data_IF_359350726033
#
_entry.id   IF_359350726033
#
_cell.length_a   1.000
_cell.length_b   1.000
_cell.length_c   1.000
_cell.angle_alpha   90.00
_cell.angle_beta   90.00
_cell.angle_gamma   90.00
#
_symmetry.space_group_name_H-M   'P 1'
#
loop_
_entity.id
_entity.type
_entity.pdbx_description
1 polymer ?
#
# COMPACT_ATOMS: atom_id res chain seq x y z
N UNK A 1 19.61 34.38 111.18
CA UNK A 1 18.37 34.24 112.34
C UNK A 1 17.29 33.45 111.45
N UNK A 2 17.14 31.74 112.16
CA UNK A 2 15.62 31.37 112.48
C UNK A 2 14.58 32.05 111.34
N UNK A 3 13.30 30.81 110.97
CA UNK A 3 13.11 29.53 110.89
C UNK A 3 12.26 29.15 109.96
N UNK A 4 12.33 28.22 109.47
CA UNK A 4 11.33 27.17 110.02
C UNK A 4 9.77 27.61 109.74
N UNK A 5 8.93 27.16 108.45
CA UNK A 5 7.80 25.93 108.55
C UNK A 5 7.07 25.79 106.90
N UNK A 6 6.92 24.18 107.06
CA UNK A 6 5.71 23.77 105.52
C UNK A 6 4.51 24.20 105.98
N UNK A 7 3.72 23.61 104.68
CA UNK A 7 2.75 23.16 104.53
C UNK A 7 2.44 23.06 102.99
N UNK A 8 2.25 21.87 102.72
CA UNK A 8 1.68 21.26 101.32
C UNK A 8 -0.08 21.23 100.56
N UNK A 9 0.25 21.69 99.92
CA UNK A 9 -1.22 21.02 98.91
C UNK A 9 -0.91 21.07 97.69
N UNK A 10 -1.31 19.79 96.68
CA UNK A 10 -0.79 19.41 95.22
C UNK A 10 -2.13 20.05 94.09
N UNK A 11 -1.89 19.23 93.29
CA UNK A 11 -2.87 19.03 92.05
C UNK A 11 -3.00 19.91 91.38
N UNK A 12 -2.41 19.84 89.82
CA UNK A 12 -2.65 19.05 88.24
C UNK A 12 -1.51 19.12 87.62
N UNK A 13 -0.65 18.57 87.50
CA UNK A 13 0.52 18.27 86.39
C UNK A 13 -0.09 17.45 85.62
N UNK A 14 -0.99 17.94 84.23
CA UNK A 14 -1.37 17.20 83.08
C UNK A 14 -0.10 16.87 82.32
N UNK A 15 0.74 15.59 82.41
CA UNK A 15 2.07 15.29 81.94
C UNK A 15 0.84 13.95 81.03
N UNK A 16 0.68 15.01 79.75
CA UNK A 16 0.48 14.12 78.70
C UNK A 16 1.65 13.36 78.46
N UNK A 17 1.90 12.22 78.65
CA UNK A 17 2.44 11.02 78.58
C UNK A 17 2.41 10.77 77.05
N UNK A 18 3.18 11.15 76.09
CA UNK A 18 3.06 10.88 74.51
C UNK A 18 3.61 9.77 74.58
N UNK A 19 2.92 8.49 74.32
CA UNK A 19 2.98 7.29 74.00
C UNK A 19 3.61 7.29 71.76
N UNK A 20 5.14 7.16 72.12
CA UNK A 20 5.83 7.46 70.70
C UNK A 20 5.27 6.34 70.27
N UNK A 21 4.07 6.38 69.29
CA UNK A 21 3.54 5.21 68.58
C UNK A 21 5.01 4.61 67.30
N UNK A 22 5.62 4.05 68.52
CA UNK A 22 6.27 2.64 67.26
C UNK A 22 5.33 2.41 66.52
N UNK A 23 6.15 2.70 64.89
CA UNK A 23 5.75 2.45 63.61
C UNK A 23 6.22 1.03 63.49
N UNK A 24 5.27 0.25 62.92
CA UNK A 24 5.45 -1.28 63.01
C UNK A 24 6.97 -2.14 61.87
N UNK A 25 7.24 -2.74 62.91
CA UNK A 25 8.08 -3.21 61.81
C UNK A 25 7.82 -3.35 60.48
N UNK A 26 8.97 -2.80 59.07
CA UNK A 26 8.69 -2.88 57.55
C UNK A 26 8.85 -4.23 57.48
N UNK A 27 8.07 -4.79 56.54
CA UNK A 27 8.33 -6.25 55.92
C UNK A 27 9.82 -6.49 55.12
N UNK A 28 10.40 -7.27 55.34
CA UNK A 28 11.88 -7.56 54.71
C UNK A 28 11.75 -8.66 53.56
N UNK A 29 12.60 -8.71 52.98
CA UNK A 29 12.94 -9.55 51.65
C UNK A 29 11.80 -9.80 50.44
N UNK A 30 11.68 -8.56 49.99
CA UNK A 30 10.39 -7.89 49.22
C UNK A 30 10.97 -8.25 47.53
N UNK A 31 10.55 -9.80 47.35
CA UNK A 31 11.50 -9.99 45.84
C UNK A 31 9.89 -10.43 45.06
N UNK A 32 10.57 -10.55 43.98
CA UNK A 32 9.86 -10.69 42.20
C UNK A 32 10.13 -11.53 41.68
N UNK A 33 9.24 -12.64 41.42
CA UNK A 33 9.54 -13.97 40.12
C UNK A 33 8.48 -13.83 39.34
N UNK A 34 8.55 -14.85 38.30
CA UNK A 34 7.60 -15.29 37.40
C UNK A 34 6.36 -16.30 38.62
N UNK A 35 5.11 -15.97 38.15
CA UNK A 35 4.24 -17.24 38.71
C UNK A 35 4.85 -18.53 38.65
N UNK A 36 4.32 -19.49 38.76
CA UNK A 36 4.74 -21.29 38.60
C UNK A 36 3.77 -21.34 37.54
N UNK A 37 2.94 -20.65 37.18
CA UNK A 37 1.63 -21.29 35.91
C UNK A 37 1.95 -20.11 34.68
N UNK A 38 2.89 -20.34 34.31
CA UNK A 38 2.90 -19.75 32.59
C UNK A 38 3.32 -18.20 32.37
N UNK A 39 3.66 -17.62 33.96
CA UNK A 39 4.70 -16.58 32.85
C UNK A 39 3.18 -15.30 32.91
N UNK A 40 1.84 -15.44 33.43
CA UNK A 40 0.79 -14.67 33.28
C UNK A 40 0.72 -13.46 34.40
N UNK A 41 1.78 -13.60 35.26
CA UNK A 41 1.28 -13.23 36.59
C UNK A 41 2.72 -13.30 37.21
N UNK A 42 3.35 -11.78 37.81
CA UNK A 42 4.57 -11.57 39.02
C UNK A 42 3.99 -12.32 40.46
N UNK A 43 4.92 -12.76 40.66
CA UNK A 43 4.91 -13.65 41.89
C UNK A 43 5.50 -12.37 42.84
N UNK A 44 5.00 -11.59 43.75
CA UNK A 44 5.60 -10.88 44.86
C UNK A 44 5.56 -11.63 46.00
N UNK A 45 7.12 -12.17 46.75
CA UNK A 45 6.59 -12.54 47.94
C UNK A 45 7.71 -11.33 49.03
N UNK A 46 7.14 -11.25 50.47
CA UNK A 46 7.73 -11.10 51.58
C UNK A 46 8.29 -11.94 52.48
N UNK A 47 8.82 -11.33 53.86
CA UNK A 47 8.54 -11.83 54.97
C UNK A 47 8.22 -10.70 56.25
N UNK A 48 7.23 -11.03 57.18
CA UNK A 48 6.59 -10.43 58.19
C UNK A 48 6.50 -11.48 58.53
N UNK A 49 5.84 -11.36 60.41
CA UNK A 49 4.95 -12.02 61.15
C UNK A 49 3.47 -12.16 61.14
N UNK A 50 3.03 -12.36 59.83
CA UNK A 50 1.60 -12.20 59.35
C UNK A 50 0.87 -11.01 59.82
N UNK A 51 1.70 -9.83 59.58
CA UNK A 51 0.60 -8.56 59.74
C UNK A 51 -0.16 -7.96 58.71
N UNK A 52 -0.92 -7.16 58.52
CA UNK A 52 -1.71 -7.10 57.33
C UNK A 52 -0.82 -6.33 56.50
N UNK A 53 -0.91 -6.01 55.11
CA UNK A 53 0.22 -5.60 54.69
C UNK A 53 -0.50 -4.88 53.31
N UNK A 54 -0.08 -3.56 53.01
CA UNK A 54 -0.24 -3.06 51.69
C UNK A 54 0.35 -3.21 50.95
N UNK A 55 0.62 -3.56 49.55
CA UNK A 55 1.35 -3.84 48.18
C UNK A 55 0.55 -2.83 47.32
N UNK A 56 1.69 -1.94 46.63
CA UNK A 56 1.71 -0.90 45.49
C UNK A 56 3.04 -1.55 44.43
N UNK A 57 2.52 -1.16 42.95
CA UNK A 57 2.85 -1.06 42.25
C UNK A 57 4.11 0.16 42.11
N UNK A 58 5.16 0.67 42.30
CA UNK A 58 5.92 2.15 41.67
C UNK A 58 6.21 1.87 40.43
N UNK A 59 6.52 2.78 39.68
CA UNK A 59 6.44 2.90 38.45
C UNK A 59 8.03 4.06 38.52
N UNK A 60 8.95 3.88 37.75
CA UNK A 60 10.41 4.65 38.62
C UNK A 60 9.90 6.25 37.77
N UNK A 61 9.47 5.81 36.96
CA UNK A 61 8.70 7.88 36.43
C UNK A 61 7.84 8.27 37.04
N UNK A 62 6.47 7.57 37.50
CA UNK A 62 5.46 7.99 38.28
C UNK A 62 5.40 7.92 39.71
N UNK A 63 5.20 8.91 40.25
CA UNK A 63 5.40 9.69 41.79
C UNK A 63 3.78 8.82 42.66
N UNK A 64 2.53 8.51 42.13
CA UNK A 64 1.66 8.19 42.25
C UNK A 64 1.62 6.16 41.92
N UNK A 65 1.28 5.96 42.65
CA UNK A 65 0.96 4.19 42.77
C UNK A 65 -0.03 3.80 41.82
N UNK A 66 0.06 3.15 40.88
CA UNK A 66 -0.65 2.55 39.66
C UNK A 66 -1.81 1.87 40.72
N UNK A 67 -1.46 0.94 40.92
CA UNK A 67 -2.14 -0.27 42.22
C UNK A 67 -2.22 -0.36 43.67
N UNK A 68 -3.33 -0.87 43.88
CA UNK A 68 -2.59 -0.72 45.43
C UNK A 68 -3.74 -1.98 45.97
N UNK A 69 -3.38 -2.78 46.55
CA UNK A 69 -3.71 -4.00 46.95
C UNK A 69 -3.38 -3.96 48.95
N UNK A 70 -4.54 -4.67 49.39
CA UNK A 70 -4.42 -4.73 50.60
C UNK A 70 -4.65 -6.29 51.31
N UNK A 71 -3.51 -6.69 51.80
CA UNK A 71 -3.12 -8.48 52.30
C UNK A 71 -3.64 -8.18 53.57
N UNK A 72 -5.08 -8.87 54.09
CA UNK A 72 -5.08 -9.29 55.70
C UNK A 72 -4.10 -9.90 56.47
N UNK A 73 -4.12 -9.93 57.86
CA UNK A 73 -3.52 -10.06 58.71
C UNK A 73 -3.66 -11.97 58.67
N UNK A 74 -2.56 -12.66 58.86
CA UNK A 74 -2.63 -14.18 58.89
C UNK A 74 -2.84 -14.40 57.30
N UNK A 75 -3.13 -14.17 56.37
CA UNK A 75 -2.63 -14.64 54.83
C UNK A 75 -1.67 -14.37 54.76
N UNK A 76 -1.26 -15.72 53.21
CA UNK A 76 0.22 -15.89 52.69
C UNK A 76 0.89 -14.78 52.14
N UNK A 77 2.18 -14.48 52.48
CA UNK A 77 3.21 -13.51 52.27
C UNK A 77 3.24 -13.05 51.04
N UNK A 78 2.57 -13.89 50.03
CA UNK A 78 2.37 -13.70 48.84
C UNK A 78 1.61 -13.17 47.67
N UNK A 79 1.78 -12.40 46.65
CA UNK A 79 0.62 -12.19 45.79
C UNK A 79 0.93 -12.53 44.15
N UNK A 80 -0.02 -12.57 43.77
CA UNK A 80 -0.03 -12.81 42.14
C UNK A 80 -0.47 -11.74 41.21
N UNK A 81 0.19 -10.79 41.07
CA UNK A 81 -0.01 -9.89 40.36
C UNK A 81 -0.08 -9.72 38.56
N UNK A 82 -1.63 -10.06 37.96
CA UNK A 82 -1.40 -10.07 36.85
C UNK A 82 -0.22 -8.98 35.87
N UNK A 83 0.22 -9.72 34.95
CA UNK A 83 1.00 -9.06 34.07
C UNK A 83 0.44 -7.61 33.60
N UNK A 84 -1.29 -7.68 32.94
CA UNK A 84 -1.53 -7.40 33.00
C UNK A 84 -2.17 -5.52 33.36
N UNK A 85 -1.63 -5.44 35.09
CA UNK A 85 -1.63 -4.45 35.66
C UNK A 85 -0.26 -3.66 36.00
N UNK A 86 0.83 -3.98 34.73
CA UNK A 86 1.56 -3.29 34.61
C UNK A 86 1.84 -2.87 32.73
N UNK A 87 1.22 -1.38 32.76
CA UNK A 87 1.82 -0.98 31.08
C UNK A 87 2.96 -1.63 30.96
N UNK A 88 2.91 -1.87 29.60
CA UNK A 88 4.31 -2.33 28.95
C UNK A 88 5.31 -1.34 28.88
N UNK A 89 7.02 -1.63 28.28
CA UNK A 89 7.64 -0.56 28.22
C UNK A 89 7.92 0.04 29.44
N UNK A 90 7.83 -0.30 30.28
CA UNK A 90 8.52 0.75 32.19
C UNK A 90 8.97 -0.16 32.72
N UNK A 91 9.75 0.96 33.47
CA UNK A 91 10.39 0.23 34.84
C UNK A 91 9.34 0.26 36.29
N UNK A 92 9.46 -0.72 36.67
CA UNK A 92 8.50 -0.93 38.21
C UNK A 92 9.26 -1.49 39.40
N UNK A 93 9.13 -1.59 40.34
CA UNK A 93 9.25 -1.95 41.53
C UNK A 93 8.20 -2.50 42.47
N UNK A 94 7.96 -2.92 43.33
CA UNK A 94 6.87 -3.33 44.08
C UNK A 94 7.25 -2.92 45.51
N UNK A 95 6.10 -2.18 46.12
CA UNK A 95 6.77 -1.76 47.28
C UNK A 95 5.78 -2.12 48.59
N UNK A 96 6.13 -2.73 49.63
CA UNK A 96 5.23 -3.63 50.44
C UNK A 96 5.80 -2.87 51.63
N UNK A 97 4.45 -2.28 52.74
CA UNK A 97 4.00 -1.85 54.29
C UNK A 97 2.85 -2.45 54.28
N UNK A 98 3.49 -2.66 56.26
CA UNK A 98 2.29 -3.13 57.08
C UNK A 98 1.28 -1.86 57.16
N UNK A 99 0.17 -2.45 56.98
CA UNK A 99 -1.07 -1.31 56.61
C UNK A 99 -2.27 -1.97 56.23
N UNK A 100 -3.02 -1.05 56.76
CA UNK A 100 -4.55 -1.26 56.41
C UNK A 100 -5.60 -0.31 55.55
N UNK A 101 -6.33 -0.67 54.87
CA UNK A 101 -7.20 0.34 53.80
C UNK A 101 -8.04 1.47 54.90
N UNK A 102 -8.30 1.07 56.16
CA UNK A 102 -8.51 1.92 56.97
C UNK A 102 -8.10 2.66 57.96
N UNK A 103 -6.82 2.08 58.19
CA UNK A 103 -5.82 2.66 59.33
C UNK A 103 -4.36 3.07 58.59
N UNK A 104 -4.64 2.84 56.86
CA UNK A 104 -3.35 3.80 56.30
C UNK A 104 -2.34 2.62 56.40
N UNK A 105 -1.04 3.49 55.83
CA UNK A 105 0.36 3.10 56.36
C UNK A 105 1.06 3.15 57.60
N UNK A 106 1.68 2.01 58.44
CA UNK A 106 2.22 2.04 59.74
C UNK A 106 3.51 2.23 59.79
N UNK A 107 4.22 1.45 58.92
CA UNK A 107 5.77 0.75 58.50
C UNK A 107 6.12 1.60 57.32
N UNK A 108 7.37 1.73 57.48
CA UNK A 108 8.14 2.22 56.07
C UNK A 108 7.98 0.73 55.12
N UNK A 109 7.87 1.54 53.45
CA UNK A 109 8.04 0.61 52.65
C UNK A 109 9.27 0.14 52.28
N UNK A 110 9.17 -1.39 52.01
CA UNK A 110 10.15 -2.01 51.37
C UNK A 110 9.86 -2.23 50.03
N UNK A 111 10.77 -2.12 49.29
CA UNK A 111 10.96 -2.46 47.65
C UNK A 111 11.67 -3.58 46.97
N UNK A 112 10.91 -3.97 46.20
CA UNK A 112 11.95 -5.19 45.51
C UNK A 112 12.67 -4.52 44.74
N UNK A 113 13.57 -5.19 43.92
CA UNK A 113 14.59 -5.16 43.09
C UNK A 113 13.84 -4.29 42.12
N UNK A 114 14.26 -3.22 40.93
CA UNK A 114 13.98 -2.99 39.45
C UNK A 114 13.70 -4.19 38.75
N UNK A 115 12.80 -4.06 38.12
CA UNK A 115 12.77 -4.97 36.86
C UNK A 115 11.38 -4.12 35.76
N UNK A 116 11.78 -4.46 34.48
CA UNK A 116 11.44 -3.66 33.37
C UNK A 116 10.00 -4.88 32.52
N UNK A 117 9.03 -4.33 32.04
CA UNK A 117 8.00 -4.80 31.15
C UNK A 117 8.49 -4.63 29.66
N UNK A 118 9.26 -4.81 29.28
CA UNK A 118 9.83 -4.66 27.61
C UNK A 118 8.89 -5.41 26.70
N UNK A 119 7.94 -4.51 26.01
CA UNK A 119 6.98 -5.29 25.06
C UNK A 119 7.48 -6.08 23.78
N UNK A 120 7.11 -6.47 23.35
CA UNK A 120 7.26 -7.21 21.97
C UNK A 120 8.15 -6.33 20.88
N UNK A 121 9.16 -6.88 20.10
CA UNK A 121 9.76 -5.91 19.43
C UNK A 121 8.42 -6.36 18.26
N UNK A 122 8.40 -4.83 17.51
CA UNK A 122 6.96 -4.45 16.31
C UNK A 122 7.50 -5.09 15.29
N UNK A 123 7.34 -5.74 14.00
CA UNK A 123 7.65 -6.32 13.27
C UNK A 123 7.64 -5.57 11.90
N UNK A 124 8.74 -5.33 11.05
CA UNK A 124 9.06 -4.04 10.27
C UNK A 124 9.24 -4.72 8.90
N UNK A 125 9.05 -4.28 8.06
CA UNK A 125 9.44 -4.63 6.46
C UNK A 125 8.71 -6.15 5.63
N UNK A 126 7.49 -5.87 5.94
CA UNK A 126 6.91 -6.75 5.57
C UNK A 126 6.85 -7.27 3.91
N UNK A 127 7.41 -8.46 3.65
CA UNK A 127 7.34 -8.69 1.92
C UNK A 127 6.75 -9.92 1.56
N UNK A 128 5.66 -9.97 0.20
CA UNK A 128 5.16 -10.89 0.06
C UNK A 128 5.60 -11.45 -1.53
N UNK A 129 6.01 -12.52 -1.76
CA UNK A 129 5.97 -13.43 -2.96
C UNK A 129 5.08 -14.24 -2.75
N UNK A 130 4.83 -14.54 -4.48
CA UNK A 130 4.08 -15.57 -4.83
C UNK A 130 4.18 -16.65 -4.76
N UNK A 131 3.72 -17.94 -4.53
CA UNK A 131 4.35 -19.34 -4.29
C UNK A 131 3.23 -20.04 -4.52
N UNK A 132 2.95 -20.79 -5.57
CA UNK A 132 1.88 -21.52 -5.92
C UNK A 132 0.76 -20.48 -6.09
N UNK A 133 -0.58 -21.47 -5.36
CA UNK A 133 -1.48 -20.96 -5.50
C UNK A 133 -2.25 -19.76 -3.92
N UNK A 134 -0.38 -19.74 -3.34
CA UNK A 134 -0.94 -18.96 -2.16
C UNK A 134 0.57 -17.97 -2.29
N UNK A 135 0.66 -17.18 -0.74
CA UNK A 135 2.03 -16.49 -0.45
C UNK A 135 2.87 -16.75 0.45
N UNK A 136 4.06 -16.33 0.12
CA UNK A 136 5.22 -16.20 1.32
C UNK A 136 5.06 -14.51 1.61
N UNK A 137 5.23 -14.78 2.80
CA UNK A 137 4.83 -13.50 3.97
C UNK A 137 6.51 -13.47 4.88
N UNK A 138 7.11 -12.53 4.06
CA UNK A 138 8.47 -12.79 5.21
C UNK A 138 8.71 -11.05 6.07
N UNK A 139 8.87 -10.94 7.09
CA UNK A 139 9.31 -9.73 8.06
C UNK A 139 10.83 -9.46 8.61
N UNK A 140 11.11 -8.54 8.98
CA UNK A 140 12.23 -7.91 9.41
C UNK A 140 11.70 -7.86 10.80
N UNK A 141 12.51 -7.68 12.11
CA UNK A 141 12.69 -8.05 13.43
C UNK A 141 13.64 -7.08 13.41
N UNK A 142 13.08 -5.91 13.85
CA UNK A 142 14.24 -4.95 14.54
C UNK A 142 14.98 -5.19 15.57
N UNK A 143 16.19 -4.12 16.31
CA UNK A 143 17.45 -4.80 17.02
C UNK A 143 15.97 -4.41 17.99
N UNK A 144 16.04 -5.05 19.41
CA UNK A 144 15.21 -5.01 20.44
C UNK A 144 16.03 -3.83 21.38
N UNK A 145 15.01 -2.98 21.64
CA UNK A 145 15.64 -1.63 22.54
C UNK A 145 16.46 -1.96 23.80
N UNK A 146 17.46 -0.81 24.25
CA UNK A 146 18.18 -1.04 25.25
C UNK A 146 17.45 -1.50 26.26
N UNK A 147 17.97 -3.03 27.11
CA UNK A 147 17.30 -3.43 28.30
C UNK A 147 18.16 -2.55 29.65
N UNK A 148 17.52 -1.98 30.50
CA UNK A 148 17.96 -1.40 31.43
C UNK A 148 18.06 -1.69 33.41
N UNK A 149 17.48 -3.04 32.75
CA UNK A 149 17.29 -3.30 34.17
C UNK A 149 18.14 -5.20 33.90
N UNK A 150 19.40 -5.04 33.63
CA UNK A 150 19.53 -6.27 32.73
C UNK A 150 19.89 -7.49 33.67
N UNK A 151 19.96 -8.77 33.51
CA UNK A 151 19.45 -9.74 34.57
C UNK A 151 18.44 -9.68 35.34
N UNK A 152 17.15 -8.08 35.59
CA UNK A 152 16.33 -8.75 36.36
C UNK A 152 16.05 -9.83 36.61
N UNK A 153 14.97 -10.29 37.91
CA UNK A 153 13.93 -11.52 38.00
C UNK A 153 13.15 -12.05 37.25
N UNK A 154 12.49 -10.73 36.40
CA UNK A 154 11.89 -10.90 35.66
C UNK A 154 12.16 -11.12 33.82
N UNK A 155 13.20 -11.06 33.57
CA UNK A 155 14.25 -11.54 32.50
C UNK A 155 13.83 -12.58 32.04
N UNK A 156 13.26 -13.29 30.92
CA UNK A 156 13.09 -14.48 30.42
C UNK A 156 13.93 -14.23 29.07
N UNK A 157 15.03 -15.67 29.71
CA UNK A 157 16.44 -16.29 28.86
C UNK A 157 15.74 -17.16 27.68
N UNK A 158 16.15 -16.60 26.54
CA UNK A 158 16.78 -17.41 26.05
C UNK A 158 15.77 -16.88 24.14
N UNK A 159 16.47 -17.45 23.46
CA UNK A 159 15.93 -16.84 21.45
C UNK A 159 14.44 -16.60 21.25
N UNK A 160 13.45 -17.18 22.16
CA UNK A 160 12.16 -17.27 22.15
C UNK A 160 11.17 -16.58 21.94
N UNK A 161 11.48 -15.58 23.30
CA UNK A 161 10.36 -14.90 24.05
C UNK A 161 9.55 -14.18 23.26
N UNK A 162 9.56 -13.97 22.24
CA UNK A 162 8.55 -13.21 21.03
C UNK A 162 7.78 -14.24 20.03
N UNK A 163 6.50 -14.29 20.30
CA UNK A 163 6.04 -15.38 19.29
C UNK A 163 5.37 -13.93 18.66
N UNK A 164 5.08 -14.52 17.30
CA UNK A 164 4.67 -13.73 16.02
C UNK A 164 3.31 -15.03 15.96
N UNK A 165 1.65 -14.71 15.83
CA UNK A 165 0.77 -14.78 15.70
C UNK A 165 0.10 -14.62 14.22
N UNK A 166 0.03 -15.05 13.10
CA UNK A 166 -0.28 -14.69 11.45
C UNK A 166 -1.42 -14.44 11.74
N UNK A 167 -2.08 -13.37 10.95
CA UNK A 167 -3.45 -12.84 11.21
C UNK A 167 -3.88 -12.76 9.78
N UNK A 168 -5.30 -12.90 8.98
CA UNK A 168 -5.68 -12.71 8.18
C UNK A 168 -6.81 -11.90 7.96
N UNK A 169 -7.60 -11.07 6.93
CA UNK A 169 -8.48 -9.92 7.03
C UNK A 169 -8.96 -10.29 5.83
N UNK A 170 -10.27 -10.52 5.01
CA UNK A 170 -11.15 -10.64 3.93
C UNK A 170 -12.34 -9.72 4.18
N UNK A 171 -12.75 -8.87 3.08
CA UNK A 171 -13.63 -8.39 2.79
C UNK A 171 -15.31 -9.21 3.81
N UNK A 172 -15.68 -8.17 4.84
CA UNK A 172 -16.81 -8.96 5.75
C UNK A 172 -16.49 -10.15 6.71
N UNK A 173 -15.26 -10.48 7.04
CA UNK A 173 -14.69 -10.90 7.66
C UNK A 173 -13.84 -10.80 8.83
N UNK A 174 -14.17 -11.03 10.39
CA UNK A 174 -12.84 -10.41 11.20
C UNK A 174 -11.57 -10.85 10.61
N UNK A 175 -11.09 -9.59 11.24
CA UNK A 175 -9.05 -10.62 10.98
C UNK A 175 -9.20 -12.24 12.67
N UNK A 176 -8.65 -12.64 11.21
CA UNK A 176 -8.84 -14.47 12.31
C UNK A 176 -7.29 -14.62 12.05
N UNK A 177 -7.06 -15.54 13.02
CA UNK A 177 -5.47 -16.00 12.90
C UNK A 177 -5.34 -17.39 11.92
N UNK A 178 -4.12 -17.21 11.39
CA UNK A 178 -4.33 -18.63 10.47
C UNK A 178 -3.36 -19.80 10.93
N UNK A 179 -2.87 -19.76 12.11
CA UNK A 179 -2.19 -20.63 12.69
C UNK A 179 -1.69 -20.30 14.03
N UNK A 180 -0.94 -21.39 15.29
CA UNK A 180 -0.45 -21.72 16.12
C UNK A 180 1.00 -20.36 15.85
N UNK A 181 0.48 -19.64 16.97
CA UNK A 181 2.32 -18.68 17.59
C UNK A 181 3.71 -19.18 17.08
N UNK A 182 4.40 -18.65 16.68
CA UNK A 182 5.49 -19.33 15.96
C UNK A 182 6.45 -18.12 16.14
N UNK A 183 7.67 -18.84 16.12
CA UNK A 183 9.32 -17.60 16.34
C UNK A 183 10.26 -17.45 14.88
N UNK A 184 8.84 -18.19 13.63
CA UNK A 184 10.24 -17.81 13.11
C UNK A 184 9.42 -16.82 12.06
N UNK A 185 10.62 -15.60 11.12
CA UNK A 185 10.24 -14.90 10.59
C UNK A 185 9.34 -14.70 9.02
N UNK A 186 9.14 -16.12 8.81
CA UNK A 186 8.66 -16.18 7.74
C UNK A 186 6.81 -16.70 7.69
N UNK A 187 6.30 -16.72 6.65
CA UNK A 187 4.71 -17.35 7.04
C UNK A 187 4.39 -18.04 5.75
N UNK A 188 3.97 -19.07 5.20
CA UNK A 188 3.22 -19.62 4.04
C UNK A 188 1.87 -19.82 3.85
N UNK A 189 1.37 -18.94 3.33
CA UNK A 189 -0.41 -19.08 3.21
C UNK A 189 -0.95 -19.82 1.51
N UNK A 190 -0.66 -20.85 2.19
CA UNK A 190 -1.21 -21.85 0.81
C UNK A 190 -2.00 -21.79 0.36
N UNK A 191 -3.48 -21.15 0.63
CA UNK A 191 -4.21 -21.12 -0.54
C UNK A 191 -4.59 -19.48 0.01
N UNK A 192 -4.30 -18.22 -0.74
CA UNK A 192 -5.23 -17.22 -0.16
C UNK A 192 -5.60 -16.18 -2.14
N UNK A 193 -6.43 -15.75 -2.06
CA UNK A 193 -6.63 -14.85 -3.43
C UNK A 193 -7.06 -13.20 -2.71
N UNK A 194 -6.23 -12.26 -3.66
CA UNK A 194 -6.85 -11.25 -3.43
C UNK A 194 -8.15 -10.64 -3.41
N UNK A 195 -8.98 -9.77 -3.07
CA UNK A 195 -7.91 -8.99 -1.52
C UNK A 195 -8.00 -9.25 -0.26
N UNK A 196 -6.96 -9.63 0.34
CA UNK A 196 -6.84 -9.80 1.73
C UNK A 196 -5.90 -8.57 2.01
N UNK A 197 -5.62 -8.18 3.41
CA UNK A 197 -4.88 -7.85 4.48
C UNK A 197 -3.95 -8.98 5.55
N UNK A 198 -2.87 -9.20 5.13
CA UNK A 198 -2.54 -10.01 6.54
C UNK A 198 -1.13 -8.70 7.75
N UNK A 199 -1.53 -9.51 9.14
CA UNK A 199 -1.35 -8.65 9.76
C UNK A 199 -0.49 -9.78 11.04
N UNK A 200 0.73 -9.40 11.33
CA UNK A 200 1.10 -10.26 12.26
C UNK A 200 0.95 -9.63 13.84
N UNK A 201 0.46 -10.07 14.67
CA UNK A 201 0.42 -10.01 16.05
C UNK A 201 1.37 -10.67 17.13
N UNK A 202 2.41 -9.39 17.29
CA UNK A 202 3.47 -10.06 18.17
C UNK A 202 2.99 -10.19 19.54
N UNK A 203 3.76 -11.35 20.27
CA UNK A 203 3.21 -11.56 21.90
C UNK A 203 4.39 -11.77 22.87
N UNK A 204 5.11 -11.47 23.66
CA UNK A 204 5.43 -11.58 24.96
C UNK A 204 4.77 -12.07 26.30
N UNK A 205 5.56 -11.91 27.10
CA UNK A 205 4.93 -11.81 28.86
C UNK A 205 4.29 -10.77 29.38
N UNK A 206 4.44 -9.70 28.68
CA UNK A 206 4.06 -8.41 29.12
C UNK A 206 3.27 -7.75 28.17
N UNK A 207 2.99 -8.13 26.85
CA UNK A 207 1.94 -7.38 26.12
C UNK A 207 1.71 -8.19 24.67
N UNK A 208 1.03 -7.27 23.77
CA UNK A 208 1.00 -7.70 22.35
C UNK A 208 0.88 -5.97 21.55
N UNK A 209 1.70 -6.73 20.46
CA UNK A 209 1.68 -5.36 19.55
C UNK A 209 1.39 -5.86 18.30
N UNK A 210 1.23 -5.04 17.39
CA UNK A 210 0.47 -5.37 15.89
C UNK A 210 1.61 -5.09 14.89
N UNK A 211 2.44 -5.86 13.83
CA UNK A 211 3.20 -5.26 12.79
C UNK A 211 3.38 -6.09 11.74
N UNK A 212 3.74 -5.41 10.67
CA UNK A 212 4.49 -6.71 9.64
C UNK A 212 3.50 -6.64 8.57
N UNK A 213 2.56 -6.15 8.37
CA UNK A 213 1.31 -5.81 7.28
C UNK A 213 1.92 -5.85 6.15
N UNK A 214 1.21 -7.12 5.23
CA UNK A 214 1.17 -7.16 4.19
C UNK A 214 -0.16 -6.68 3.54
N UNK A 215 -0.63 -6.19 2.06
CA UNK A 215 -1.86 -6.05 1.64
C UNK A 215 -1.76 -6.97 0.31
N UNK A 216 -2.75 -8.14 -0.11
CA UNK A 216 -3.76 -7.91 -1.12
C UNK A 216 -4.35 -7.61 -1.69
N UNK A 217 -3.75 -6.56 -2.56
CA UNK A 217 -4.85 -6.30 -3.45
C UNK A 217 -5.10 -6.45 -5.03
N UNK A 218 -6.80 -6.55 -5.56
CA UNK A 218 -7.45 -6.70 -6.32
C UNK A 218 -7.02 -5.74 -7.52
N UNK A 219 -7.27 -5.11 -8.55
CA UNK A 219 -7.65 -4.27 -9.65
C UNK A 219 -8.56 -4.43 -9.95
N UNK A 220 -9.52 -3.25 -10.76
CA UNK A 220 -10.04 -3.28 -12.05
C UNK A 220 -9.57 -2.06 -12.85
N UNK A 221 -9.80 -2.46 -14.05
CA UNK A 221 -9.47 -1.73 -14.96
C UNK A 221 -10.45 -1.55 -16.44
N UNK A 222 -10.55 0.21 -16.40
CA UNK A 222 -11.64 0.20 -17.69
C UNK A 222 -10.81 0.89 -19.01
N UNK A 223 -10.97 0.45 -20.29
CA UNK A 223 -10.11 1.56 -21.46
C UNK A 223 -11.01 1.95 -22.49
N UNK A 224 -10.15 3.27 -23.00
CA UNK A 224 -10.68 3.70 -24.22
C UNK A 224 -9.69 3.46 -25.28
N UNK A 225 -10.11 2.51 -26.36
CA UNK A 225 -8.92 2.48 -27.79
C UNK A 225 -9.93 2.94 -28.87
N UNK A 226 -8.81 4.31 -29.44
CA UNK A 226 -9.42 4.41 -30.76
C UNK A 226 -9.62 3.58 -31.64
N UNK A 227 -10.97 3.44 -32.36
CA UNK A 227 -11.32 2.35 -32.80
C UNK A 227 -10.61 2.90 -34.62
N UNK A 228 -10.30 4.08 -34.70
CA UNK A 228 -9.85 4.54 -35.60
C UNK A 228 -8.09 4.94 -35.68
N UNK A 229 -7.05 4.37 -36.57
CA UNK A 229 -6.00 4.83 -36.32
C UNK A 229 -4.92 5.43 -37.37
N UNK A 230 -4.03 6.56 -37.80
CA UNK A 230 -3.46 6.54 -38.58
C UNK A 230 -2.34 5.75 -38.74
N UNK A 231 -1.62 5.06 -39.68
CA UNK A 231 -0.51 4.65 -40.03
C UNK A 231 0.90 5.68 -39.06
N UNK A 232 1.66 4.74 -38.63
CA UNK A 232 2.50 5.43 -38.14
C UNK A 232 2.62 6.98 -36.99
N UNK A 233 1.23 6.83 -36.66
CA UNK A 233 0.42 7.99 -35.51
C UNK A 233 0.00 7.96 -34.60
N UNK A 234 0.99 7.90 -32.92
CA UNK A 234 0.60 7.14 -32.09
C UNK A 234 -0.89 6.97 -31.43
N UNK A 235 -1.99 5.93 -31.28
CA UNK A 235 -3.09 6.49 -30.36
C UNK A 235 -3.25 6.63 -29.06
N UNK A 236 -3.75 7.12 -28.60
CA UNK A 236 -3.57 7.74 -27.08
C UNK A 236 -4.65 6.29 -26.42
N UNK A 237 -4.09 5.35 -25.65
CA UNK A 237 -4.84 4.59 -24.55
C UNK A 237 -5.34 4.64 -23.67
N UNK A 238 -6.35 5.61 -23.47
CA UNK A 238 -7.06 5.77 -21.98
C UNK A 238 -7.33 5.40 -20.88
N UNK A 239 -7.78 5.48 -19.83
CA UNK A 239 -8.11 4.62 -18.68
C UNK A 239 -8.17 5.08 -17.55
N UNK A 240 -8.50 4.33 -16.73
CA UNK A 240 -8.37 4.46 -15.36
C UNK A 240 -8.41 2.84 -14.56
N UNK A 241 -7.70 2.67 -13.73
CA UNK A 241 -6.95 1.82 -12.74
C UNK A 241 -7.61 1.50 -11.30
N UNK A 242 -8.68 1.04 -10.67
CA UNK A 242 -8.72 0.96 -9.22
C UNK A 242 -8.52 -0.08 -8.79
N UNK A 243 -7.63 0.25 -7.73
CA UNK A 243 -7.42 -1.00 -6.82
C UNK A 243 -8.28 -0.79 -5.70
N UNK A 244 -8.31 -2.53 -4.77
CA UNK A 244 -9.25 -2.84 -3.83
C UNK A 244 -8.25 -3.53 -3.08
N UNK A 245 -8.91 -2.61 -1.67
CA UNK A 245 -7.88 -3.19 -0.86
C UNK A 245 -9.20 -3.27 0.75
N UNK A 246 -8.00 -4.34 1.72
CA UNK A 246 -8.88 -4.11 2.76
C UNK A 246 -8.91 -3.82 3.86
N UNK A 247 -9.43 -2.54 4.61
CA UNK A 247 -9.02 -2.24 5.98
C UNK A 247 -10.13 -3.04 7.17
N UNK A 248 -9.08 -3.33 7.97
CA UNK A 248 -9.74 -4.31 9.37
C UNK A 248 -9.44 -3.25 10.69
N UNK A 249 -10.39 -3.10 11.42
CA UNK A 249 -9.88 -3.25 12.91
C UNK A 249 -10.15 -4.05 13.68
N UNK A 250 -9.39 -4.57 14.91
CA UNK A 250 -9.64 -5.46 15.65
C UNK A 250 -11.29 -6.00 16.43
N UNK A 251 -12.09 -5.39 16.42
CA UNK A 251 -13.29 -5.66 16.62
C UNK A 251 -14.58 -5.19 15.84
N UNK A 252 -14.02 -4.87 14.53
CA UNK A 252 -14.93 -4.82 13.61
C UNK A 252 -14.71 -5.50 12.16
N UNK A 253 -16.13 -6.02 11.55
CA UNK A 253 -15.32 -6.87 10.04
C UNK A 253 -15.08 -6.15 9.31
N UNK A 254 -13.59 -6.67 8.44
CA UNK A 254 -12.91 -5.81 7.53
C UNK A 254 -13.95 -5.62 6.28
N UNK A 255 -13.42 -4.35 6.06
CA UNK A 255 -14.29 -4.08 4.84
C UNK A 255 -13.38 -3.47 3.61
N UNK A 256 -14.01 -3.19 2.62
CA UNK A 256 -13.28 -3.34 1.31
C UNK A 256 -13.31 -2.13 0.92
N UNK A 257 -11.97 -1.22 0.75
CA UNK A 257 -11.67 0.29 0.49
C UNK A 257 -11.37 0.28 -1.01
N UNK A 258 -11.74 1.26 -1.40
CA UNK A 258 -10.84 1.46 -2.64
C UNK A 258 -9.76 2.39 -2.84
N UNK A 259 -9.13 2.36 -3.84
CA UNK A 259 -7.93 3.22 -3.53
C UNK A 259 -7.69 3.33 -5.09
N UNK A 260 -6.99 4.98 -5.35
CA UNK A 260 -6.74 5.14 -6.52
C UNK A 260 -5.07 5.09 -6.74
N UNK A 261 -4.05 4.40 -6.25
CA UNK A 261 -2.63 5.23 -6.71
C UNK A 261 -2.53 5.62 -8.06
N UNK A 262 -1.09 6.59 -7.77
CA UNK A 262 -0.49 6.99 -8.68
C UNK A 262 0.98 5.66 -8.56
N UNK A 263 1.87 5.40 -10.00
CA UNK A 263 2.58 4.83 -10.03
C UNK A 263 2.18 3.05 -10.32
N UNK A 264 0.96 2.61 -10.47
CA UNK A 264 0.18 1.26 -10.50
C UNK A 264 1.06 0.85 -12.12
N UNK A 265 1.78 0.31 -12.47
CA UNK A 265 2.05 -0.40 -13.78
C UNK A 265 0.55 -0.97 -14.66
N UNK A 266 1.03 -0.17 -15.91
CA UNK A 266 0.08 -0.87 -17.04
C UNK A 266 0.99 -0.91 -18.29
N UNK A 267 0.16 -2.37 -19.16
CA UNK A 267 0.64 -2.51 -20.02
C UNK A 267 -0.18 -2.56 -21.24
N UNK A 268 -0.01 -2.38 -22.29
CA UNK A 268 -0.96 -2.33 -23.49
C UNK A 268 0.07 -3.39 -24.16
N UNK A 269 -0.91 -4.45 -24.68
CA UNK A 269 -0.80 -5.83 -25.39
C UNK A 269 -1.32 -5.42 -26.80
N UNK A 270 -0.96 -6.22 -27.71
CA UNK A 270 -1.32 -6.12 -29.22
C UNK A 270 -1.66 -7.84 -29.58
N UNK A 271 -2.01 -8.23 -30.42
CA UNK A 271 -1.96 -9.37 -31.37
C UNK A 271 -1.51 -8.89 -32.79
N UNK A 272 -0.28 -9.38 -32.79
CA UNK A 272 0.73 -9.01 -33.86
C UNK A 272 -0.17 -9.53 -35.38
N UNK A 273 -0.39 -10.89 -35.25
CA UNK A 273 -1.72 -12.07 -35.90
C UNK A 273 -2.48 -12.31 -35.14
N UNK A 274 -3.69 -12.21 -36.04
CA UNK A 274 -5.09 -13.03 -35.55
C UNK A 274 -4.37 -13.82 -34.95
N UNK A 275 -4.95 -14.42 -33.69
CA UNK A 275 -5.36 -15.64 -32.66
C UNK A 275 -3.71 -16.19 -32.02
N UNK A 276 -2.44 -15.07 -32.49
CA UNK A 276 -1.25 -15.17 -31.58
C UNK A 276 -1.32 -15.21 -30.18
N UNK A 277 -0.11 -15.13 -29.54
CA UNK A 277 -0.40 -14.30 -28.56
C UNK A 277 -0.23 -12.85 -28.72
N UNK A 278 -0.50 -12.43 -26.84
CA UNK A 278 -0.62 -10.81 -26.49
C UNK A 278 0.80 -10.88 -26.86
N UNK A 279 1.41 -9.77 -26.96
CA UNK A 279 2.16 -9.42 -27.03
C UNK A 279 2.20 -7.23 -26.65
N UNK A 280 3.48 -7.60 -25.46
CA UNK A 280 3.66 -5.51 -25.36
C UNK A 280 3.63 -4.57 -26.69
N UNK A 281 2.67 -3.82 -26.64
CA UNK A 281 2.71 -2.90 -27.81
C UNK A 281 3.13 -1.41 -26.79
N UNK A 282 2.90 -1.21 -25.72
CA UNK A 282 3.56 -0.10 -24.95
C UNK A 282 3.48 -0.38 -23.19
N UNK A 283 4.03 0.24 -22.75
CA UNK A 283 4.07 0.17 -20.85
C UNK A 283 4.13 1.76 -20.46
N UNK A 284 3.22 1.92 -19.39
CA UNK A 284 2.55 3.08 -18.50
C UNK A 284 2.74 3.03 -17.50
N UNK A 285 2.14 4.05 -16.49
CA UNK A 285 1.64 3.68 -15.11
C UNK A 285 0.84 4.75 -15.05
N UNK A 286 0.33 4.39 -13.80
CA UNK A 286 -1.17 5.35 -13.42
C UNK A 286 -0.80 6.31 -13.08
N UNK A 287 -1.31 7.96 -13.21
CA UNK A 287 -1.60 9.20 -12.64
C UNK A 287 -2.26 9.28 -10.86
N UNK A 288 -2.40 10.56 -10.52
CA UNK A 288 -3.05 10.53 -9.45
C UNK A 288 -4.41 10.32 -9.80
N UNK A 289 -5.54 10.12 -8.80
CA UNK A 289 -6.59 9.22 -9.48
C UNK A 289 -6.88 8.10 -10.21
N UNK A 290 -5.43 7.32 -10.36
CA UNK A 290 -5.93 6.15 -11.08
C UNK A 290 -5.93 5.74 -12.60
N UNK A 291 -5.82 7.40 -13.17
CA UNK A 291 -5.62 7.54 -14.68
C UNK A 291 -4.73 7.31 -15.51
N UNK A 292 -4.37 6.74 -16.94
CA UNK A 292 -3.45 6.63 -17.52
C UNK A 292 -3.92 6.84 -18.87
N UNK A 293 -3.22 7.50 -20.03
CA UNK A 293 -2.71 8.01 -21.14
C UNK A 293 -1.44 7.48 -21.46
N UNK A 294 -1.69 6.23 -22.37
CA UNK A 294 -0.42 5.96 -22.91
C UNK A 294 -0.40 5.86 -24.43
N UNK A 295 0.76 6.19 -25.22
CA UNK A 295 0.87 6.55 -26.81
C UNK A 295 1.58 5.30 -26.84
N UNK A 296 0.59 4.38 -28.01
CA UNK A 296 0.92 3.03 -28.80
C UNK A 296 1.12 3.45 -30.00
N UNK A 297 2.23 3.15 -30.53
CA UNK A 297 2.80 3.36 -32.13
C UNK A 297 1.50 2.19 -32.88
N UNK A 298 1.50 2.80 -33.67
CA UNK A 298 -0.07 2.04 -35.05
C UNK A 298 1.33 1.84 -35.67
N UNK A 299 0.26 0.42 -36.56
CA UNK A 299 0.80 -0.43 -37.70
C UNK A 299 -0.54 -0.85 -38.24
N UNK A 300 -0.64 -1.81 -38.81
CA UNK A 300 -1.92 -2.34 -39.39
C UNK A 300 -2.89 -2.80 -38.86
N UNK A 301 -3.83 -2.72 -38.81
CA UNK A 301 -5.41 -2.73 -38.24
C UNK A 301 -5.36 -4.10 -37.01
N UNK A 302 -5.74 -3.75 -35.79
CA UNK A 302 -4.96 -5.21 -34.63
C UNK A 302 -5.51 -4.82 -33.73
N UNK A 303 -5.82 -5.88 -32.74
CA UNK A 303 -6.83 -5.59 -31.59
C UNK A 303 -5.87 -5.06 -30.20
N UNK A 304 -6.03 -4.80 -29.43
CA UNK A 304 -5.26 -4.11 -28.57
C UNK A 304 -6.42 -4.41 -27.22
N UNK A 305 -5.43 -4.89 -26.06
CA UNK A 305 -6.16 -5.05 -24.80
C UNK A 305 -5.32 -4.05 -23.45
N UNK A 306 -5.72 -3.61 -22.19
CA UNK A 306 -4.66 -3.17 -21.56
C UNK A 306 -5.07 -4.40 -19.99
N UNK A 307 -3.53 -4.49 -19.59
CA UNK A 307 -3.58 -5.05 -18.76
C UNK A 307 -2.61 -4.55 -17.77
N UNK A 308 -3.18 -4.82 -16.38
CA UNK A 308 -2.55 -4.86 -14.89
C UNK A 308 -1.95 -5.88 -14.54
N UNK A 309 -0.19 -6.11 -14.75
CA UNK A 309 0.26 -7.00 -14.48
C UNK A 309 0.38 -7.17 -12.97
N UNK A 310 0.57 -8.41 -12.69
CA UNK A 310 0.61 -9.01 -11.30
C UNK A 310 2.26 -8.64 -10.63
N UNK A 311 1.93 -7.52 -9.63
CA UNK A 311 3.07 -6.68 -9.18
C UNK A 311 3.41 -7.03 -7.78
N UNK A 312 4.43 -7.04 -7.14
CA UNK A 312 4.62 -7.07 -5.29
C UNK A 312 5.69 -6.26 -5.70
N UNK A 313 5.43 -5.02 -5.08
CA UNK A 313 6.29 -4.18 -3.91
C UNK A 313 5.97 -4.12 -2.10
N UNK A 314 7.17 -3.77 -1.61
CA UNK A 314 7.01 -3.64 -0.09
C UNK A 314 5.72 -3.18 0.70
N UNK A 315 5.49 -4.93 1.38
CA UNK A 315 4.31 -4.86 1.87
C UNK A 315 2.74 -5.35 0.89
N UNK A 316 3.24 -4.96 -0.32
CA UNK A 316 1.78 -4.85 -1.26
C UNK A 316 2.18 -6.13 -2.52
N UNK A 317 1.05 -6.81 -2.55
CA UNK A 317 1.05 -7.67 -3.71
C UNK A 317 -0.46 -7.40 -4.79
N UNK A 318 -0.22 -6.53 -5.89
CA UNK A 318 -1.38 -6.48 -6.68
C UNK A 318 -1.78 -7.25 -7.85
N UNK A 319 -3.04 -8.26 -7.77
CA UNK A 319 -3.23 -8.77 -8.38
C UNK A 319 -3.48 -8.62 -10.12
N UNK A 320 -3.22 -9.29 -11.15
CA UNK A 320 -3.62 -9.14 -12.17
C UNK A 320 -5.37 -8.47 -12.88
N UNK A 321 -5.57 -7.62 -13.39
CA UNK A 321 -6.65 -7.34 -14.30
C UNK A 321 -6.34 -7.00 -15.65
N UNK A 322 -7.17 -7.11 -16.87
CA UNK A 322 -7.19 -7.15 -17.87
C UNK A 322 -8.59 -6.43 -18.53
N UNK A 323 -8.32 -5.53 -19.37
CA UNK A 323 -9.63 -4.94 -20.48
C UNK A 323 -10.21 -5.92 -21.16
N UNK A 324 -11.60 -5.75 -21.58
CA UNK A 324 -11.51 -6.28 -23.15
C UNK A 324 -11.04 -5.83 -24.11
N UNK A 325 -10.59 -7.08 -25.01
CA UNK A 325 -9.70 -6.12 -26.55
C UNK A 325 -11.06 -5.37 -27.25
N UNK A 326 -10.57 -4.31 -27.75
CA UNK A 326 -10.74 -3.19 -28.56
C UNK A 326 -9.96 -3.62 -30.00
N UNK A 327 -10.74 -3.16 -31.17
CA UNK A 327 -10.14 -3.74 -32.60
C UNK A 327 -9.40 -2.11 -33.15
N UNK A 328 -8.59 -1.81 -33.64
CA UNK A 328 -8.20 -0.42 -34.35
C UNK A 328 -8.30 -0.97 -35.54
N UNK A 329 -8.60 -0.60 -36.49
CA UNK A 329 -8.81 0.12 -37.82
C UNK A 329 -7.85 1.27 -38.16
N UNK A 330 -7.07 0.22 -38.82
CA UNK A 330 -5.44 1.37 -39.34
C UNK A 330 -5.29 1.66 -41.21
N UNK A 331 -5.80 3.19 -40.81
CA UNK A 331 -5.78 4.03 -42.10
C UNK A 331 -4.33 4.02 -42.64
N UNK A 332 -4.35 3.98 -44.38
CA UNK A 332 -2.65 5.04 -45.16
C UNK A 332 -3.11 6.40 -44.60
N UNK A 333 -1.75 6.99 -43.79
CA UNK A 333 -1.34 7.95 -43.79
C UNK A 333 -1.08 9.14 -45.31
N UNK A 334 -1.29 9.97 -45.42
CA UNK A 334 -1.41 11.09 -46.20
C UNK A 334 0.06 12.17 -45.30
N UNK A 335 1.30 11.48 -45.71
CA UNK A 335 2.27 12.43 -45.57
C UNK A 335 2.85 13.98 -46.18
N UNK A 336 2.18 13.91 -47.58
CA UNK A 336 1.96 15.18 -47.86
C UNK A 336 1.04 14.96 -49.29
N UNK A 337 0.42 15.98 -49.52
CA UNK A 337 -0.03 16.51 -51.06
C UNK A 337 -0.58 17.78 -50.80
N UNK A 338 0.23 17.81 -52.60
CA UNK A 338 0.05 19.22 -52.94
C UNK A 338 0.58 19.18 -54.08
N UNK A 339 0.70 21.22 -54.72
CA UNK A 339 1.47 20.91 -55.72
C UNK A 339 2.47 21.97 -55.76
N UNK A 340 3.73 21.18 -56.73
CA UNK A 340 5.30 21.26 -56.16
C UNK A 340 5.39 23.02 -56.38
N UNK A 341 5.05 23.33 -57.30
CA UNK A 341 4.84 24.74 -57.99
C UNK A 341 4.22 25.54 -57.02
N UNK A 342 3.29 25.39 -56.20
CA UNK A 342 2.45 26.19 -55.19
C UNK A 342 0.87 25.94 -56.12
N UNK A 343 0.30 26.51 -55.52
CA UNK A 343 -1.63 26.47 -55.66
C UNK A 343 -2.01 27.00 -57.05
N UNK A 344 -1.29 28.49 -58.01
CA UNK A 344 -1.49 28.63 -58.63
C UNK A 344 -0.51 28.96 -60.02
N UNK A 345 -1.19 28.50 -60.90
CA UNK A 345 -0.46 28.76 -62.39
C UNK A 345 -0.68 29.80 -63.14
N UNK A 346 0.45 30.37 -63.37
CA UNK A 346 1.06 32.12 -63.14
C UNK A 346 0.56 32.28 -64.79
N UNK A 347 0.31 31.28 -65.91
CA UNK A 347 -0.21 31.33 -67.00
C UNK A 347 -0.74 30.03 -67.54
N UNK A 348 -2.04 30.51 -68.52
CA UNK A 348 -2.32 29.05 -69.26
C UNK A 348 -1.35 28.13 -69.90
N UNK A 349 -1.15 27.10 -69.50
CA UNK A 349 -0.12 26.49 -70.12
C UNK A 349 0.95 26.15 -69.55
N UNK A 350 0.90 26.59 -68.37
CA UNK A 350 1.99 26.35 -67.67
C UNK A 350 2.00 25.10 -67.00
N UNK A 351 3.09 23.98 -67.09
CA UNK A 351 3.24 22.94 -66.35
C UNK A 351 3.13 23.26 -64.77
N UNK A 352 1.73 22.14 -64.44
CA UNK A 352 1.67 21.54 -62.97
C UNK A 352 1.87 20.79 -62.60
N UNK A 353 2.84 20.19 -61.58
CA UNK A 353 2.77 18.68 -60.78
C UNK A 353 2.35 18.81 -59.28
N UNK A 354 1.10 17.72 -59.65
CA UNK A 354 0.80 17.70 -58.34
C UNK A 354 1.26 16.58 -57.97
N UNK A 355 1.45 16.89 -56.42
CA UNK A 355 2.10 14.94 -55.43
C UNK A 355 1.45 14.42 -54.41
N UNK A 356 1.93 13.35 -54.08
CA UNK A 356 1.39 12.80 -53.23
C UNK A 356 2.09 11.97 -52.92
N UNK A 357 2.29 11.83 -51.20
CA UNK A 357 3.36 10.95 -50.36
C UNK A 357 2.56 10.10 -49.53
N UNK A 358 2.47 8.91 -48.94
CA UNK A 358 1.92 8.69 -48.05
C UNK A 358 2.90 7.20 -47.28
N UNK A 359 2.27 6.96 -46.58
CA UNK A 359 2.94 6.08 -45.24
C UNK A 359 2.07 5.20 -44.86
N UNK A 360 2.29 3.50 -44.91
CA UNK A 360 3.65 3.40 -44.99
C UNK A 360 3.92 3.52 -46.77
N UNK A 361 5.14 3.26 -47.21
CA UNK A 361 5.79 3.19 -48.23
C UNK A 361 4.95 2.00 -49.09
N UNK A 362 4.35 2.61 -50.25
CA UNK A 362 3.01 1.35 -50.91
C UNK A 362 3.66 1.66 -52.16
N UNK A 363 3.31 0.45 -52.82
CA UNK A 363 3.45 0.45 -54.10
C UNK A 363 1.98 -0.29 -55.08
N UNK A 364 1.54 1.21 -55.36
CA UNK A 364 -0.03 0.87 -56.09
C UNK A 364 -0.47 1.83 -56.64
N UNK A 365 -1.66 1.70 -57.37
CA UNK A 365 -2.21 2.75 -58.00
C UNK A 365 -2.97 3.91 -57.19
N UNK A 366 -3.02 4.78 -57.48
CA UNK A 366 -3.68 5.90 -56.67
C UNK A 366 -4.68 6.63 -58.02
N UNK A 367 -6.08 6.94 -57.41
CA UNK A 367 -6.29 7.65 -58.30
C UNK A 367 -6.70 9.28 -58.38
N UNK A 368 -6.02 10.34 -59.00
CA UNK A 368 -6.43 11.48 -59.21
C UNK A 368 -7.39 11.88 -59.37
N UNK A 369 -8.64 12.39 -58.62
CA UNK A 369 -10.15 12.94 -59.26
C UNK A 369 -10.06 14.41 -59.03
N UNK A 370 -10.95 14.90 -59.79
CA UNK A 370 -11.18 16.58 -59.90
C UNK A 370 -12.82 16.52 -59.53
N UNK A 371 -13.00 17.61 -59.24
CA UNK A 371 -14.23 17.79 -58.43
C UNK A 371 -15.23 18.42 -60.00
N UNK A 372 -15.60 18.25 -60.17
CA UNK A 372 -16.78 18.55 -61.42
C UNK A 372 -18.14 19.35 -60.90
N UNK A 373 -17.66 20.73 -60.93
CA UNK A 373 -18.55 21.82 -60.69
C UNK A 373 -20.13 21.74 -60.97
N UNK A 374 -19.93 21.11 -62.18
CA UNK A 374 -21.23 20.85 -62.70
C UNK A 374 -22.55 19.81 -62.50
N UNK A 375 -21.16 18.53 -62.53
CA UNK A 375 -21.92 17.55 -61.37
C UNK A 375 -22.15 17.51 -59.73
N UNK A 376 -21.41 18.40 -59.56
CA UNK A 376 -21.19 18.27 -58.07
C UNK A 376 -20.79 16.97 -57.26
N UNK A 377 -19.75 16.20 -58.34
CA UNK A 377 -19.59 15.34 -58.18
C UNK A 377 -18.10 14.91 -58.18
N UNK A 378 -17.02 13.83 -57.72
CA UNK A 378 -15.64 13.92 -57.73
C UNK A 378 -16.01 12.97 -59.40
N UNK A 379 -15.13 13.43 -60.05
CA UNK A 379 -14.66 12.62 -61.51
C UNK A 379 -13.15 11.87 -61.58
N UNK A 380 -13.16 10.55 -62.02
CA UNK A 380 -11.46 10.20 -61.90
C UNK A 380 -11.14 10.58 -63.15
N UNK A 381 -9.91 11.54 -62.82
CA UNK A 381 -9.25 11.88 -63.97
C UNK A 381 -8.17 11.13 -64.22
N UNK A 382 -7.36 10.65 -63.56
CA UNK A 382 -5.86 10.29 -63.92
C UNK A 382 -5.78 8.75 -62.52
N UNK A 383 -5.73 7.67 -63.40
CA UNK A 383 -4.65 6.84 -62.56
C UNK A 383 -3.31 6.72 -62.58
N UNK A 384 -2.56 7.12 -61.36
CA UNK A 384 -1.25 7.06 -61.28
C UNK A 384 -0.81 5.99 -60.89
N UNK A 385 0.47 5.06 -61.29
CA UNK A 385 1.15 4.39 -60.35
C UNK A 385 1.94 5.01 -59.06
N UNK A 386 1.50 4.71 -57.87
CA UNK A 386 2.60 4.92 -56.67
C UNK A 386 3.54 4.10 -56.32
N UNK A 387 5.05 4.30 -56.36
CA UNK A 387 5.88 4.16 -56.09
C UNK A 387 6.76 4.04 -54.99
N UNK A 388 7.02 3.37 -54.20
CA UNK A 388 7.80 3.77 -52.92
C UNK A 388 6.80 4.29 -51.96
N UNK A 389 5.76 4.82 -52.13
CA UNK A 389 4.44 5.85 -51.61
C UNK A 389 4.30 6.73 -51.51
N UNK A 390 5.09 7.41 -53.65
CA UNK A 390 4.96 8.55 -53.96
C UNK A 390 4.38 8.40 -55.06
N UNK A 391 3.45 9.53 -55.29
CA UNK A 391 3.21 9.81 -56.69
C UNK A 391 2.80 11.22 -57.18
N UNK A 392 3.06 11.17 -58.92
CA UNK A 392 3.33 12.81 -59.05
C UNK A 392 2.70 12.85 -60.30
N UNK A 393 2.12 13.52 -60.72
CA UNK A 393 1.57 13.94 -62.30
C UNK A 393 1.59 15.12 -62.82
N UNK A 394 2.80 15.58 -64.19
CA UNK A 394 2.90 17.43 -63.95
C UNK A 394 1.55 17.00 -65.75
N UNK A 395 1.02 18.05 -65.55
CA UNK A 395 -0.09 17.95 -66.97
C UNK A 395 -0.32 19.76 -66.88
N UNK A 396 -0.55 19.69 -68.05
CA UNK A 396 -0.59 21.35 -68.30
C UNK A 396 -2.15 22.01 -67.89
N UNK A 397 -1.71 23.15 -67.49
CA UNK A 397 -2.90 24.59 -66.89
C UNK A 397 -3.93 24.81 -68.04
N UNK A 398 -4.90 24.23 -68.79
CA UNK A 398 -5.64 24.35 -69.84
C UNK A 398 -6.44 25.17 -69.59
N UNK A 399 -7.04 25.82 -68.93
CA UNK A 399 -8.20 26.56 -68.39
C UNK A 399 -7.78 27.53 -67.62
N UNK A 400 -8.83 28.52 -67.74
CA UNK A 400 -8.48 29.96 -65.82
C UNK A 400 -9.70 28.95 -65.32
N UNK A 401 -9.34 29.61 -64.29
CA UNK A 401 -10.04 29.40 -63.42
C UNK A 401 -9.70 28.47 -62.25
N UNK A 402 -10.86 28.13 -61.11
CA UNK A 402 -10.56 27.12 -60.05
C UNK A 402 -10.85 25.35 -59.94
N UNK A 403 -10.22 24.77 -59.79
CA UNK A 403 -10.22 23.52 -59.59
C UNK A 403 -9.58 22.84 -58.45
N UNK A 404 -10.39 21.97 -58.11
CA UNK A 404 -10.27 20.89 -56.95
C UNK A 404 -10.18 19.94 -56.88
N UNK A 405 -8.99 19.35 -56.82
CA UNK A 405 -8.27 17.81 -56.66
C UNK A 405 -8.15 16.94 -55.61
N UNK A 406 -8.64 16.14 -55.10
CA UNK A 406 -8.20 14.89 -54.41
C UNK A 406 -7.40 13.78 -54.72
N UNK A 407 -6.28 12.98 -54.00
CA UNK A 407 -5.98 11.69 -54.23
C UNK A 407 -7.00 10.72 -53.56
N UNK A 408 -7.46 10.07 -54.31
CA UNK A 408 -8.00 8.35 -53.80
C UNK A 408 -6.90 7.13 -53.43
N UNK A 409 -6.54 7.02 -52.26
CA UNK A 409 -5.41 6.08 -51.87
C UNK A 409 -6.24 4.80 -51.53
N UNK A 410 -5.85 3.89 -52.33
CA UNK A 410 -6.69 2.51 -52.05
C UNK A 410 -6.20 1.98 -50.40
N UNK A 411 -6.78 0.59 -50.10
CA UNK A 411 -6.07 -0.15 -48.91
C UNK A 411 -4.79 -0.80 -49.09
N UNK A 412 -4.32 -1.00 -48.36
CA UNK A 412 -3.13 -1.62 -48.12
C UNK A 412 -3.05 -2.96 -47.26
N UNK A 413 -2.29 -4.08 -47.31
CA UNK A 413 -1.60 -4.93 -46.57
C UNK A 413 -0.32 -4.56 -45.97
N UNK A 414 -0.06 -4.73 -44.35
CA UNK A 414 0.95 -4.32 -43.94
C UNK A 414 0.99 -5.52 -42.70
N UNK A 415 2.03 -6.31 -43.18
CA UNK A 415 2.69 -7.57 -41.88
C UNK A 415 1.25 -8.68 -42.07
N UNK A 416 -0.03 -8.97 -43.14
CA UNK A 416 -0.52 -9.84 -43.27
C UNK A 416 -1.86 -8.89 -42.88
N UNK A 417 -1.93 -7.44 -42.82
CA UNK A 417 -3.17 -6.85 -41.77
C UNK A 417 -3.79 -5.98 -42.61
N UNK A 418 -5.10 -6.08 -42.90
CA UNK A 418 -5.36 -4.83 -43.76
C UNK A 418 -5.43 -3.45 -43.09
N UNK A 419 -5.24 -2.47 -43.89
CA UNK A 419 -4.99 -0.84 -43.34
C UNK A 419 -6.09 -0.45 -44.53
N UNK A 420 -7.36 0.53 -44.43
CA UNK A 420 -8.22 1.29 -44.86
C UNK A 420 -7.52 2.10 -45.61
N UNK A 421 -7.71 2.33 -46.85
CA UNK A 421 -7.57 3.23 -48.35
C UNK A 421 -8.00 4.71 -47.10
N UNK A 422 -7.72 5.53 -48.17
CA UNK A 422 -8.03 7.22 -47.52
C UNK A 422 -7.54 8.25 -48.87
N UNK A 423 -8.83 9.30 -48.40
CA UNK A 423 -8.55 10.40 -49.16
C UNK A 423 -7.72 11.55 -48.86
N UNK A 424 -6.59 12.34 -49.54
CA UNK A 424 -6.44 13.69 -49.29
C UNK A 424 -7.50 14.63 -49.02
N UNK A 425 -7.02 15.67 -48.24
CA UNK A 425 -7.26 16.74 -48.26
C UNK A 425 -7.59 17.82 -49.13
N UNK A 426 -8.75 18.53 -49.71
CA UNK A 426 -8.74 19.28 -50.85
C UNK A 426 -7.78 19.92 -51.18
N UNK A 427 -7.30 19.13 -52.63
CA UNK A 427 -6.17 19.74 -53.20
C UNK A 427 -6.60 21.44 -54.26
N UNK A 428 -6.30 22.34 -53.97
CA UNK A 428 -7.10 24.01 -55.14
C UNK A 428 -5.76 23.96 -55.54
N UNK A 429 -6.29 24.30 -57.20
CA UNK A 429 -5.48 24.99 -57.76
C UNK A 429 -6.36 26.01 -58.89
N UNK A 430 -5.62 26.91 -58.64
CA UNK A 430 -5.90 28.26 -59.43
C UNK A 430 -5.16 28.73 -60.47
N UNK A 431 -5.55 29.03 -61.71
CA UNK A 431 -5.55 29.14 -62.95
C UNK A 431 -5.38 30.37 -63.76
N UNK A 432 -4.78 31.27 -63.53
CA UNK A 432 -5.02 32.53 -64.33
C UNK A 432 -5.03 33.00 -65.41
#
# INVERSE_FOLDING_TARGET
MRRVLAVALAVVAGAASLTACASDPPPTDVAVAWAPKGRAAVLVTWKDNGQPNRITIEGVLSESPSYVKYVPAGEPNRWEIPTSAFPADGNYKVAVATGTSQGGVTSKLTKSPVFDTDGPVRPTAATVAKQGRGVLIRWSVPVAPQDFTPNDPLDVKGKKTQRYVPMIGRPGQMLKVIGPATTSNRQVIKSVKPPYTFQLRTQNEWSTSIGGQVLGLTSSINAAVPSLAQFSVPIRVRGRVILYQVGCDLDSPCTSQRATPAGVPVVVLTQVTPGSRWTPAARGSTTAGGYYDIAVPTGGSRPYKITVPENTKGGTHTGTSTSKPAYTKSIVRVASAGFANGNTATAKGSTVTVSVAVKPALNTTVMLQAWNRQTRRWVDSKALPMRNGQAALAFKAAQPGDFVYRFVIPGAMMFGRPMDGTTTPQLQLHVR
#
